data_IF_065173481396
#
_entry.id   IF_065173481396
#
_cell.length_a   1.000
_cell.length_b   1.000
_cell.length_c   1.000
_cell.angle_alpha   90.00
_cell.angle_beta   90.00
_cell.angle_gamma   90.00
#
_symmetry.space_group_name_H-M   'P 1'
#
loop_
_entity.id
_entity.type
_entity.pdbx_description
1 polymer ?
#
# COMPACT_ATOMS: atom_id res chain seq x y z
N UNK A 1 6.29 10.78 18.89
CA UNK A 1 4.78 10.86 19.84
C UNK A 1 4.01 11.22 18.46
N UNK A 2 2.95 10.79 18.52
CA UNK A 2 1.92 11.06 17.36
C UNK A 2 1.39 12.65 17.70
N UNK A 3 0.89 13.43 16.71
CA UNK A 3 0.69 14.75 17.26
C UNK A 3 -1.07 14.59 17.24
N UNK A 4 -1.91 15.32 18.34
CA UNK A 4 -3.37 15.37 17.86
C UNK A 4 -3.28 16.75 18.58
N UNK A 5 -5.15 16.96 18.04
CA UNK A 5 -5.01 18.22 18.34
C UNK A 5 -5.67 18.61 19.87
N UNK A 6 -4.96 19.51 20.99
CA UNK A 6 -5.59 20.00 21.96
C UNK A 6 -6.88 19.43 22.75
N UNK A 7 -7.82 19.96 21.49
CA UNK A 7 -9.58 19.12 21.71
C UNK A 7 -9.32 17.75 22.06
N UNK A 8 -8.44 16.61 21.01
CA UNK A 8 -8.99 15.50 21.53
C UNK A 8 -8.04 15.03 22.49
N UNK A 9 -6.90 15.55 22.92
CA UNK A 9 -6.23 15.44 23.89
C UNK A 9 -6.84 15.31 25.07
N UNK A 10 -7.32 16.57 25.66
CA UNK A 10 -8.56 16.87 26.79
C UNK A 10 -9.75 15.98 27.30
N UNK A 11 -10.16 15.04 25.32
CA UNK A 11 -11.56 14.73 25.66
C UNK A 11 -10.69 13.15 26.16
N UNK A 12 -9.71 12.37 25.59
CA UNK A 12 -8.92 11.42 25.95
C UNK A 12 -8.34 11.13 27.53
N UNK A 13 -8.08 12.61 28.09
CA UNK A 13 -7.26 12.76 29.27
C UNK A 13 -8.64 12.46 30.93
N UNK A 14 -9.75 13.37 29.95
CA UNK A 14 -10.78 13.35 30.69
C UNK A 14 -12.17 12.46 30.77
N UNK A 15 -12.30 12.23 29.66
CA UNK A 15 -13.59 11.62 29.43
C UNK A 15 -13.20 9.91 29.68
N UNK A 16 -14.19 8.75 30.64
CA UNK A 16 -14.26 7.65 31.03
C UNK A 16 -14.41 6.64 29.90
N UNK A 17 -15.82 7.17 29.33
CA UNK A 17 -16.23 6.35 28.05
C UNK A 17 -16.25 6.95 26.54
N UNK A 18 -15.76 6.63 26.15
CA UNK A 18 -14.86 6.88 24.73
C UNK A 18 -15.32 5.94 23.63
N UNK A 19 -16.44 6.65 22.87
CA UNK A 19 -16.56 6.01 21.43
C UNK A 19 -15.78 6.20 20.28
N UNK A 20 -15.35 5.65 19.62
CA UNK A 20 -14.47 5.51 18.46
C UNK A 20 -14.74 4.82 17.13
N UNK A 21 -14.03 4.99 16.24
CA UNK A 21 -13.94 4.23 15.05
C UNK A 21 -13.04 3.73 14.05
N UNK A 22 -13.02 3.40 13.38
CA UNK A 22 -11.41 3.47 12.32
C UNK A 22 -11.81 4.01 10.90
N UNK A 23 -11.25 4.95 10.49
CA UNK A 23 -11.09 5.78 9.20
C UNK A 23 -10.14 4.89 8.15
N UNK A 24 -10.67 4.51 7.21
CA UNK A 24 -9.48 4.17 5.85
C UNK A 24 -9.38 5.11 4.83
N UNK A 25 -8.08 5.28 4.58
CA UNK A 25 -7.85 6.09 3.42
C UNK A 25 -7.32 5.49 2.30
N UNK A 26 -7.78 4.69 1.27
CA UNK A 26 -7.16 4.21 0.20
C UNK A 26 -6.47 5.24 -1.11
N UNK A 27 -5.33 5.11 -1.38
CA UNK A 27 -4.81 5.90 -2.45
C UNK A 27 -4.20 4.79 -3.56
N UNK A 28 -4.92 5.20 -4.45
CA UNK A 28 -4.31 4.16 -5.46
C UNK A 28 -3.18 4.70 -6.42
N UNK A 29 -2.39 4.02 -7.31
CA UNK A 29 -1.20 4.39 -7.67
C UNK A 29 -1.10 5.87 -9.00
N UNK A 30 -2.85 5.90 -9.46
CA UNK A 30 -3.00 7.06 -10.39
C UNK A 30 -3.10 8.35 -9.32
N UNK A 31 -3.28 8.27 -7.95
CA UNK A 31 -3.46 9.36 -6.97
C UNK A 31 -4.66 9.67 -6.85
N UNK A 32 -5.76 8.77 -6.84
CA UNK A 32 -7.18 8.51 -6.75
C UNK A 32 -7.51 8.18 -5.39
N UNK A 33 -7.90 8.89 -4.39
CA UNK A 33 -8.46 8.46 -3.41
C UNK A 33 -9.58 8.10 -3.03
N UNK A 34 -10.28 7.32 -1.97
CA UNK A 34 -11.44 6.49 -1.82
C UNK A 34 -11.13 6.51 0.00
N UNK A 35 -12.48 7.15 0.69
CA UNK A 35 -12.66 7.10 2.05
C UNK A 35 -14.16 6.19 3.00
N UNK A 36 -13.70 5.27 3.33
CA UNK A 36 -14.34 4.57 3.72
C UNK A 36 -14.39 4.55 5.46
N UNK A 37 -15.55 4.16 6.20
CA UNK A 37 -16.00 4.40 7.36
C UNK A 37 -16.16 2.70 8.26
N UNK A 38 -15.65 2.44 9.07
CA UNK A 38 -15.83 0.90 9.53
C UNK A 38 -17.50 1.30 10.89
N UNK A 39 -18.45 2.15 10.03
CA UNK A 39 -19.39 2.47 10.90
C UNK A 39 -20.55 2.45 10.27
N UNK A 40 -21.89 2.86 11.03
CA UNK A 40 -23.58 2.62 10.40
C UNK A 40 -23.65 3.79 9.93
N UNK A 41 -23.08 4.84 9.64
CA UNK A 41 -23.02 6.08 9.23
C UNK A 41 -21.91 6.69 8.78
N UNK A 42 -22.26 7.83 7.70
CA UNK A 42 -21.10 8.56 6.90
C UNK A 42 -20.86 9.78 7.69
N UNK A 43 -18.94 9.26 7.92
CA UNK A 43 -18.46 10.54 8.95
C UNK A 43 -17.45 11.51 8.21
N UNK A 44 -18.16 12.60 8.12
CA UNK A 44 -17.47 13.79 7.59
C UNK A 44 -16.20 14.33 8.59
N UNK A 45 -14.74 14.12 8.43
CA UNK A 45 -13.47 14.04 8.31
C UNK A 45 -12.86 15.19 7.83
N UNK A 46 -12.17 16.18 8.30
CA UNK A 46 -11.07 16.94 7.24
C UNK A 46 -11.50 16.88 5.94
N UNK A 47 -12.39 17.70 5.87
CA UNK A 47 -13.44 18.22 3.98
C UNK A 47 -13.58 16.54 3.26
N UNK A 48 -13.64 15.46 3.78
CA UNK A 48 -13.68 14.12 3.25
C UNK A 48 -15.08 13.42 3.58
N UNK A 49 -15.90 13.01 2.95
CA UNK A 49 -17.06 12.20 3.11
C UNK A 49 -16.25 10.69 3.76
N UNK A 50 -16.58 9.61 4.49
CA UNK A 50 -15.97 8.66 5.05
C UNK A 50 -17.28 7.58 4.32
N UNK A 51 -17.17 6.98 3.64
CA UNK A 51 -18.73 6.22 3.36
C UNK A 51 -18.76 5.42 4.01
N UNK A 52 -19.76 4.62 5.13
CA UNK A 52 -20.22 3.41 5.80
C UNK A 52 -20.38 2.20 4.52
N UNK A 53 -21.11 2.33 4.11
CA UNK A 53 -22.29 1.52 2.92
C UNK A 53 -21.29 1.15 2.23
N UNK A 54 -19.80 1.26 1.52
CA UNK A 54 -19.56 1.27 0.25
C UNK A 54 -18.39 -0.01 0.62
N UNK A 55 -17.93 -0.44 1.43
CA UNK A 55 -17.37 -1.53 1.49
C UNK A 55 -17.43 -2.02 3.10
N UNK A 56 -17.65 -3.17 3.35
CA UNK A 56 -17.44 -3.85 4.73
C UNK A 56 -15.77 -4.29 5.00
N UNK A 57 -15.55 -3.36 5.86
CA UNK A 57 -13.83 -3.09 6.27
C UNK A 57 -13.54 -3.61 7.74
N UNK A 58 -13.02 -4.96 7.67
CA UNK A 58 -12.87 -5.43 8.90
C UNK A 58 -11.19 -5.55 8.91
N UNK A 59 -10.55 -5.17 10.09
CA UNK A 59 -8.76 -5.09 10.23
C UNK A 59 -8.99 -5.68 11.35
N UNK A 60 -7.37 -6.54 11.35
CA UNK A 60 -6.87 -7.20 12.32
C UNK A 60 -5.51 -6.46 13.24
N UNK A 61 -5.24 -6.74 14.58
CA UNK A 61 -4.34 -5.88 15.24
C UNK A 61 -3.16 -5.17 14.29
N UNK A 62 -3.16 -4.15 14.31
CA UNK A 62 -1.36 -3.08 14.05
C UNK A 62 -0.61 -4.48 14.88
N UNK A 63 0.58 -5.06 14.15
CA UNK A 63 1.80 -5.35 14.44
C UNK A 63 3.21 -4.40 14.06
N UNK A 64 3.07 -4.16 15.26
CA UNK A 64 4.27 -3.29 15.02
C UNK A 64 5.69 -3.43 16.39
N UNK A 65 6.99 -3.33 15.59
CA UNK A 65 8.04 -3.66 16.60
C UNK A 65 9.01 -2.87 16.51
N UNK A 66 10.09 -2.51 17.50
CA UNK A 66 10.82 -1.90 17.78
C UNK A 66 11.97 -2.24 17.41
N UNK A 67 12.11 -2.86 16.24
CA UNK A 67 13.73 -3.41 15.24
C UNK A 67 13.30 -2.70 14.09
N UNK A 68 14.30 -3.46 13.18
CA UNK A 68 14.21 -2.99 12.07
C UNK A 68 13.31 -3.77 11.33
N UNK A 69 11.95 -4.07 11.09
CA UNK A 69 11.27 -5.11 10.86
C UNK A 69 10.18 -4.35 10.21
N UNK A 70 9.15 -5.01 9.34
CA UNK A 70 8.20 -4.78 8.01
C UNK A 70 7.25 -4.67 9.27
N UNK A 71 6.85 -3.16 10.04
CA UNK A 71 5.35 -3.68 10.27
C UNK A 71 4.33 -4.02 9.55
N UNK A 72 3.19 -4.30 10.08
CA UNK A 72 2.41 -4.82 9.30
C UNK A 72 0.77 -4.88 9.70
N UNK A 73 0.17 -4.86 8.78
CA UNK A 73 -1.84 -4.56 9.07
C UNK A 73 -2.17 -5.80 8.43
N UNK A 74 -3.43 -6.71 8.67
CA UNK A 74 -4.27 -7.31 7.98
C UNK A 74 -5.60 -6.92 7.41
N UNK A 75 -5.58 -6.22 6.67
CA UNK A 75 -7.26 -6.01 6.59
C UNK A 75 -8.00 -7.04 5.63
N UNK A 76 -8.85 -7.37 6.19
CA UNK A 76 -10.18 -8.10 4.95
C UNK A 76 -11.03 -6.86 4.71
N UNK A 77 -11.28 -6.93 3.11
CA UNK A 77 -12.74 -6.43 2.62
C UNK A 77 -13.64 -7.52 2.09
N UNK A 78 -14.86 -7.37 2.45
CA UNK A 78 -16.03 -7.72 1.78
C UNK A 78 -16.50 -6.96 0.91
N UNK A 79 -16.67 -7.39 -0.34
CA UNK A 79 -17.79 -6.34 -1.02
C UNK A 79 -18.64 -7.19 -1.83
N UNK A 80 -19.79 -6.30 -2.58
CA UNK A 80 -20.44 -6.99 -3.28
C UNK A 80 -20.29 -6.27 -4.72
N UNK A 81 -20.74 -6.89 -5.42
CA UNK A 81 -20.88 -6.75 -7.30
C UNK A 81 -21.22 -4.83 -7.33
N UNK A 82 -22.23 -4.70 -6.52
CA UNK A 82 -22.38 -3.20 -6.51
C UNK A 82 -21.30 -1.96 -6.28
N UNK A 83 -20.22 -2.62 -5.23
CA UNK A 83 -19.10 -1.85 -4.83
C UNK A 83 -18.34 -1.92 -5.57
N UNK A 84 -17.70 -0.17 -5.90
CA UNK A 84 -17.45 0.01 -7.45
C UNK A 84 -15.98 0.40 -6.96
N UNK A 85 -14.76 0.11 -7.55
CA UNK A 85 -13.55 0.93 -7.41
C UNK A 85 -13.26 1.13 -8.98
N UNK A 86 -12.53 2.20 -9.59
CA UNK A 86 -12.47 2.64 -10.46
C UNK A 86 -13.79 2.49 -11.61
N UNK A 87 -15.06 2.11 -11.10
CA UNK A 87 -16.22 1.62 -12.17
C UNK A 87 -16.13 0.72 -12.05
N UNK A 88 -15.24 -0.05 -11.96
CA UNK A 88 -15.49 -1.75 -11.79
C UNK A 88 -15.66 -2.27 -10.80
N UNK A 89 -16.47 -3.38 -10.53
CA UNK A 89 -16.51 -3.98 -8.69
C UNK A 89 -15.31 -4.45 -8.60
N UNK A 90 -15.76 -4.13 -7.06
CA UNK A 90 -14.18 -4.16 -5.96
C UNK A 90 -13.22 -5.28 -6.43
N UNK A 91 -13.90 -6.48 -6.41
CA UNK A 91 -12.99 -8.00 -6.31
C UNK A 91 -12.43 -7.83 -7.67
N UNK A 92 -13.08 -7.58 -9.14
CA UNK A 92 -12.69 -7.55 -10.29
C UNK A 92 -11.80 -6.34 -10.62
N UNK A 93 -11.80 -5.15 -9.87
CA UNK A 93 -10.56 -4.53 -9.83
C UNK A 93 -9.26 -4.73 -9.27
N UNK A 94 -9.58 -5.94 -8.01
CA UNK A 94 -8.43 -6.31 -7.55
C UNK A 94 -7.46 -7.60 -8.29
N UNK A 95 -8.34 -8.19 -9.21
CA UNK A 95 -8.13 -9.08 -9.76
C UNK A 95 -7.03 -8.40 -10.91
N UNK A 96 -7.36 -6.96 -11.48
CA UNK A 96 -7.03 -6.71 -12.53
C UNK A 96 -6.04 -5.97 -12.18
N UNK A 97 -5.40 -6.25 -10.79
CA UNK A 97 -4.05 -5.20 -10.30
C UNK A 97 -4.16 -3.90 -10.37
N UNK A 98 -5.55 -3.27 -10.36
CA UNK A 98 -5.52 -1.76 -9.46
C UNK A 98 -5.08 -1.96 -8.45
N UNK A 99 -5.05 -2.34 -7.65
CA UNK A 99 -4.60 -2.64 -6.06
C UNK A 99 -3.37 -2.33 -6.00
N UNK A 100 -2.46 -2.77 -7.10
CA UNK A 100 -1.35 -2.68 -7.14
C UNK A 100 -0.69 -1.47 -6.67
N UNK A 101 0.96 -1.42 -5.85
CA UNK A 101 1.29 0.13 -5.31
C UNK A 101 0.36 1.10 -4.75
N UNK A 102 -1.32 0.61 -4.11
CA UNK A 102 -1.69 1.57 -3.64
C UNK A 102 -1.35 1.79 -1.97
N UNK A 103 -1.69 2.96 -1.89
CA UNK A 103 -1.57 3.04 -0.09
C UNK A 103 -2.57 2.72 0.93
N UNK A 104 -2.79 2.01 1.48
CA UNK A 104 -3.96 2.08 2.56
C UNK A 104 -3.17 3.27 3.91
N UNK A 105 -4.14 4.16 4.63
CA UNK A 105 -3.72 4.95 6.03
C UNK A 105 -5.34 4.46 6.98
N UNK A 106 -4.60 4.09 8.03
CA UNK A 106 -5.56 3.93 8.80
C UNK A 106 -5.65 5.31 10.01
N UNK A 107 -7.26 5.70 10.22
CA UNK A 107 -7.34 6.73 11.11
C UNK A 107 -8.53 5.92 12.56
N UNK A 108 -8.05 6.43 13.63
CA UNK A 108 -8.71 6.39 14.41
C UNK A 108 -9.79 7.90 15.22
N UNK A 109 -11.39 7.66 14.73
CA UNK A 109 -11.80 9.07 14.91
C UNK A 109 -12.13 8.61 16.21
N UNK A 110 -12.63 9.83 16.81
CA UNK A 110 -13.38 9.76 17.89
C UNK A 110 -14.27 10.93 18.32
N UNK A 111 -15.50 10.45 19.04
CA UNK A 111 -16.58 10.97 19.10
C UNK A 111 -17.27 11.43 20.49
N UNK A 112 -17.70 12.77 20.58
CA UNK A 112 -18.29 13.11 21.63
C UNK A 112 -19.89 12.91 21.05
N UNK A 113 -20.64 11.81 21.84
CA UNK A 113 -22.08 11.84 21.02
C UNK A 113 -22.28 11.79 19.42
N UNK A 114 -22.54 12.12 18.79
CA UNK A 114 -22.76 12.02 16.86
C UNK A 114 -21.86 13.49 16.58
N UNK A 115 -20.96 13.94 17.63
CA UNK A 115 -19.57 15.40 16.53
C UNK A 115 -18.30 14.36 17.19
N UNK A 116 -17.95 14.57 15.92
CA UNK A 116 -16.37 14.26 15.48
C UNK A 116 -15.06 14.94 16.21
N UNK A 117 -14.91 14.31 17.65
CA UNK A 117 -13.65 15.21 18.27
C UNK A 117 -12.73 15.66 18.00
N UNK A 118 -12.16 14.63 16.87
CA UNK A 118 -11.04 14.23 16.01
C UNK A 118 -10.44 12.88 15.75
N UNK A 119 -9.67 12.93 15.13
CA UNK A 119 -8.49 11.01 14.96
C UNK A 119 -7.40 11.72 15.00
N UNK A 120 -6.68 10.28 14.72
CA UNK A 120 -5.31 9.60 15.09
C UNK A 120 -5.05 8.94 13.73
N UNK A 121 -3.95 9.08 13.52
CA UNK A 121 -3.12 8.19 12.40
C UNK A 121 -2.75 7.05 13.12
N UNK A 122 -3.28 6.11 12.70
CA UNK A 122 -3.08 4.50 13.96
C UNK A 122 -1.68 4.25 12.69
N UNK A 123 -2.13 3.71 11.84
CA UNK A 123 -0.96 2.63 10.81
C UNK A 123 -1.26 3.41 9.20
N UNK A 124 -0.03 3.21 8.66
CA UNK A 124 -0.07 3.42 6.96
C UNK A 124 1.26 3.13 6.72
N UNK A 125 0.43 2.08 4.82
CA UNK A 125 1.65 1.75 4.34
C UNK A 125 1.26 1.06 3.19
N UNK A 126 1.79 0.56 2.28
CA UNK A 126 1.55 -0.22 1.01
C UNK A 126 1.13 -1.51 1.14
N UNK A 127 -0.45 -1.60 0.01
CA UNK A 127 -1.39 -2.35 -0.02
C UNK A 127 -0.67 -3.75 -0.75
N UNK A 128 -1.09 -5.18 -0.50
CA UNK A 128 -0.73 -5.80 -1.09
C UNK A 128 -1.88 -7.08 -0.81
N UNK A 129 -2.08 -7.71 -2.13
CA UNK A 129 -3.20 -8.59 -1.78
C UNK A 129 -2.68 -9.83 -1.77
N UNK A 130 -2.98 -10.34 -0.18
CA UNK A 130 -2.44 -11.35 0.18
C UNK A 130 -3.53 -12.78 -0.27
N UNK A 131 -4.91 -12.72 -0.29
CA UNK A 131 -5.69 -13.71 -0.77
C UNK A 131 -7.31 -13.13 -1.74
N UNK A 132 -7.68 -13.45 -2.65
CA UNK A 132 -8.56 -12.84 -3.01
C UNK A 132 -9.87 -14.16 -3.41
N UNK A 133 -10.56 -14.18 -3.04
CA UNK A 133 -11.57 -15.35 -3.33
C UNK A 133 -13.02 -15.18 -2.67
N UNK A 134 -14.17 -16.12 -3.35
CA UNK A 134 -15.20 -16.12 -3.32
C UNK A 134 -15.88 -14.27 -3.27
N UNK A 135 -16.56 -13.67 -1.96
CA UNK A 135 -16.57 -12.37 -1.83
C UNK A 135 -15.63 -11.43 -0.86
N UNK A 136 -14.60 -12.50 -0.38
CA UNK A 136 -13.33 -11.98 0.93
C UNK A 136 -12.04 -11.70 -0.29
N UNK A 137 -11.29 -10.27 0.45
CA UNK A 137 -10.69 -9.90 -0.37
C UNK A 137 -9.72 -9.98 1.35
N UNK A 138 -8.50 -10.54 1.52
CA UNK A 138 -7.47 -10.27 2.19
C UNK A 138 -6.08 -9.28 1.52
N UNK A 139 -6.20 -7.93 2.33
CA UNK A 139 -5.04 -7.10 1.87
C UNK A 139 -4.28 -7.06 3.53
N UNK A 140 -2.76 -7.37 2.98
CA UNK A 140 -1.78 -7.02 3.86
C UNK A 140 -1.09 -5.18 3.31
N UNK A 141 -1.03 -4.76 4.41
CA UNK A 141 -0.20 -3.74 4.52
C UNK A 141 0.56 -3.69 5.50
N UNK A 142 2.09 -3.12 4.47
CA UNK A 142 3.32 -2.95 5.06
C UNK A 142 3.86 -1.71 4.96
N UNK A 143 4.44 -1.78 6.31
CA UNK A 143 5.18 0.30 6.27
C UNK A 143 6.02 0.31 5.18
N UNK A 144 6.71 1.26 4.92
CA UNK A 144 7.66 1.75 4.20
C UNK A 144 8.55 1.32 4.05
N UNK A 145 9.14 0.65 5.64
CA UNK A 145 9.69 0.09 5.72
C UNK A 145 10.69 -1.52 5.31
N UNK A 146 9.67 -1.50 4.20
CA UNK A 146 9.72 -3.16 3.43
C UNK A 146 10.78 -2.82 2.56
N UNK A 147 11.13 -1.10 1.67
CA UNK A 147 11.88 -0.53 0.70
C UNK A 147 13.25 -0.99 1.66
N UNK A 148 13.69 -1.25 2.58
CA UNK A 148 14.66 -1.27 3.34
C UNK A 148 15.72 -3.28 3.12
N UNK A 149 14.06 -3.96 3.34
CA UNK A 149 14.74 -5.34 2.36
C UNK A 149 14.60 -5.31 1.20
N UNK A 150 15.56 -4.78 0.28
CA UNK A 150 15.56 -4.94 -1.19
C UNK A 150 16.98 -5.21 -1.71
N UNK A 151 16.96 -5.68 -2.73
CA UNK A 151 18.33 -6.69 -2.63
C UNK A 151 19.62 -5.38 -3.35
N UNK A 152 20.44 -5.42 -2.53
CA UNK A 152 21.08 -4.26 -2.81
C UNK A 152 22.86 -4.92 -3.93
N UNK A 153 22.83 -4.10 -4.30
CA UNK A 153 23.00 -2.81 -5.39
C UNK A 153 21.94 -2.79 -6.13
N UNK A 154 21.22 -1.86 -6.43
CA UNK A 154 20.12 -1.25 -7.39
C UNK A 154 20.52 -1.65 -8.72
N UNK A 155 21.24 -1.27 -9.25
CA UNK A 155 22.34 -1.60 -10.57
C UNK A 155 23.26 -2.52 -10.07
N UNK A 156 22.75 -3.71 -11.36
CA UNK A 156 24.38 -4.63 -11.38
C UNK A 156 24.91 -4.68 -12.59
N UNK A 157 25.93 -4.08 -12.86
CA UNK A 157 26.72 -3.71 -14.08
C UNK A 157 27.47 -5.46 -14.06
N UNK A 158 26.70 -6.37 -15.04
CA UNK A 158 27.30 -7.71 -15.62
C UNK A 158 27.78 -7.15 -17.06
N UNK A 159 28.70 -7.79 -17.42
CA UNK A 159 29.13 -7.94 -18.96
C UNK A 159 28.55 -8.36 -19.88
N UNK A 160 27.80 -9.24 -19.02
CA UNK A 160 26.41 -10.04 -19.91
C UNK A 160 25.58 -8.80 -20.97
N UNK A 161 25.56 -8.15 -22.34
CA UNK A 161 24.99 -7.98 -23.16
C UNK A 161 23.34 -8.77 -23.35
N UNK A 162 22.30 -7.94 -23.51
CA UNK A 162 20.93 -9.25 -23.87
C UNK A 162 21.73 -9.64 -25.11
N UNK A 163 22.18 -11.28 -25.11
CA UNK A 163 22.09 -11.71 -26.28
C UNK A 163 21.02 -12.68 -26.43
N UNK A 164 20.57 -12.43 -27.57
CA UNK A 164 19.51 -13.14 -28.02
C UNK A 164 19.83 -13.65 -29.63
N UNK A 165 20.63 -15.48 -29.73
CA UNK A 165 20.76 -15.97 -30.57
C UNK A 165 19.82 -16.12 -31.65
N UNK A 166 19.63 -16.05 -33.06
CA UNK A 166 19.31 -16.22 -34.36
C UNK A 166 19.93 -17.48 -34.38
N UNK A 167 18.88 -18.21 -35.51
CA UNK A 167 19.61 -19.60 -35.86
C UNK A 167 21.00 -19.95 -36.75
N UNK A 168 21.48 -18.49 -36.93
CA UNK A 168 23.04 -18.76 -37.83
C UNK A 168 24.06 -18.19 -36.99
N UNK A 169 23.59 -17.87 -35.73
CA UNK A 169 24.65 -17.86 -34.60
C UNK A 169 25.77 -16.26 -34.87
N UNK A 170 24.80 -15.52 -34.88
CA UNK A 170 25.25 -13.80 -35.48
C UNK A 170 24.49 -12.63 -33.85
N UNK A 171 25.44 -12.86 -33.45
CA UNK A 171 24.54 -11.76 -32.69
C UNK A 171 25.02 -10.42 -32.69
N UNK A 172 23.59 -9.49 -32.48
CA UNK A 172 23.64 -7.86 -32.75
C UNK A 172 22.44 -7.75 -32.19
N UNK A 173 22.31 -6.54 -31.14
CA UNK A 173 21.49 -5.46 -30.65
C UNK A 173 21.77 -4.47 -31.61
N UNK A 174 20.38 -3.77 -32.05
CA UNK A 174 20.53 -2.67 -33.02
C UNK A 174 19.89 -1.95 -32.38
N UNK A 175 19.10 -1.96 -31.06
CA UNK A 175 18.45 -1.08 -29.80
C UNK A 175 18.95 -0.59 -29.03
N UNK A 176 19.20 0.38 -28.70
CA UNK A 176 19.74 1.12 -27.62
C UNK A 176 18.80 1.53 -26.76
N UNK A 177 18.72 0.31 -25.48
CA UNK A 177 17.93 0.53 -24.67
C UNK A 177 18.20 2.03 -23.62
N UNK A 178 17.70 2.58 -23.31
CA UNK A 178 18.26 3.42 -22.38
C UNK A 178 18.81 3.23 -21.19
N UNK A 179 18.78 1.62 -20.26
CA UNK A 179 18.91 1.33 -19.46
C UNK A 179 20.23 0.43 -19.38
N UNK A 180 20.72 0.14 -20.63
CA UNK A 180 22.11 -0.83 -20.79
C UNK A 180 23.23 0.17 -21.64
N UNK A 181 24.20 0.41 -21.22
CA UNK A 181 25.86 1.40 -21.66
C UNK A 181 26.66 -0.19 -21.35
N UNK A 182 27.01 -1.00 -22.50
CA UNK A 182 28.16 -1.94 -22.54
C UNK A 182 29.32 -0.97 -22.79
N UNK A 183 30.36 -1.50 -21.27
CA UNK A 183 31.57 -0.98 -21.58
C UNK A 183 32.31 -2.69 -21.96
N UNK A 184 33.26 -2.18 -23.16
CA UNK A 184 33.66 -3.39 -23.66
C UNK A 184 34.92 -3.59 -23.23
N UNK A 185 34.70 -4.92 -22.52
CA UNK A 185 36.68 -5.40 -22.16
C UNK A 185 36.79 -6.61 -22.89
N UNK A 186 37.99 -6.11 -23.42
CA UNK A 186 38.81 -6.52 -24.69
C UNK A 186 39.98 -7.41 -24.08
N UNK A 187 40.04 -8.20 -23.85
CA UNK A 187 41.14 -9.01 -22.89
C UNK A 187 42.43 -9.24 -24.01
N UNK A 188 43.28 -8.04 -23.46
CA UNK A 188 44.64 -8.53 -23.82
C UNK A 188 45.19 -9.79 -23.26
N UNK A 189 46.38 -10.01 -24.43
CA UNK A 189 46.50 -11.84 -24.34
C UNK A 189 47.48 -12.22 -22.91
N UNK A 190 47.67 -11.28 -22.62
CA UNK A 190 49.21 -11.11 -21.67
C UNK A 190 48.36 -12.21 -20.01
N UNK A 191 47.30 -12.00 -19.81
CA UNK A 191 46.64 -12.83 -18.44
C UNK A 191 45.92 -14.36 -18.69
N UNK A 192 47.25 -14.73 -19.33
CA UNK A 192 46.39 -16.50 -19.80
C UNK A 192 48.44 -16.98 -19.48
N UNK A 193 49.05 -17.15 -17.73
CA UNK A 193 49.57 -18.46 -17.68
C UNK A 193 49.15 -19.07 -16.59
#
# INVERSE_FOLDING_TARGET
MKTVNKSLETYLETEKKITSCDLYELVLDNGNRYYYADTDIDISFNGHTYLHNALLIKRQQVKIHDRVVVDTMTVTVQADINDKLEGLPFLQAAHNGVLDRAKLYLRRCFFRDQSVVGAIDLFGGNVEVKSAGGIKIELSIKAETQGLNMEFPVRRYYPQGSYTTNEDGVIYSKETDAATLIAPFVPRREVLI
#
